data_IF_988230357327
#
_entry.id   IF_988230357327
#
_cell.length_a   1.000
_cell.length_b   1.000
_cell.length_c   1.000
_cell.angle_alpha   90.00
_cell.angle_beta   90.00
_cell.angle_gamma   90.00
#
_symmetry.space_group_name_H-M   'P 1'
#
loop_
_entity.id
_entity.type
_entity.pdbx_description
1 polymer ?
#
# COMPACT_ATOMS: atom_id res chain seq x y z
N UNK A 1 12.70 -26.71 -4.17
CA UNK A 1 11.69 -26.68 -5.02
C UNK A 1 10.69 -25.39 -4.10
N UNK A 2 9.84 -24.39 -5.13
CA UNK A 2 9.23 -23.73 -4.21
C UNK A 2 7.64 -24.61 -3.75
N UNK A 3 7.71 -24.60 -2.74
CA UNK A 3 6.01 -25.02 -2.40
C UNK A 3 4.77 -24.14 -3.03
N UNK A 4 3.79 -25.47 -3.60
CA UNK A 4 2.84 -24.59 -4.37
C UNK A 4 1.69 -24.78 -2.98
N UNK A 5 1.26 -23.23 -3.35
CA UNK A 5 -0.01 -22.50 -2.60
C UNK A 5 -1.17 -23.40 -2.89
N UNK A 6 -1.47 -23.72 -4.29
CA UNK A 6 -2.33 -24.12 -4.43
C UNK A 6 -2.33 -25.76 -4.26
N UNK A 7 -1.60 -26.54 -3.87
CA UNK A 7 -1.21 -27.89 -3.43
C UNK A 7 -1.69 -27.92 -2.08
N UNK A 8 -1.52 -26.97 -1.41
CA UNK A 8 -1.22 -26.96 -0.24
C UNK A 8 -2.49 -26.66 0.50
N UNK A 9 -3.26 -27.59 1.60
CA UNK A 9 -4.16 -28.00 2.33
C UNK A 9 -4.83 -26.74 3.37
N UNK A 10 -6.00 -25.90 3.45
CA UNK A 10 -6.21 -24.88 4.39
C UNK A 10 -5.87 -24.94 5.79
N UNK A 11 -5.92 -25.68 6.19
CA UNK A 11 -5.42 -26.52 7.50
C UNK A 11 -3.34 -25.92 7.64
N UNK A 12 -2.86 -25.82 6.88
CA UNK A 12 -1.40 -25.93 6.68
C UNK A 12 -1.26 -24.51 6.02
N UNK A 13 -2.39 -23.87 5.98
CA UNK A 13 -2.12 -22.09 5.38
C UNK A 13 -0.65 -21.33 5.91
N UNK A 14 -1.50 -21.30 7.55
CA UNK A 14 -0.46 -20.10 8.74
C UNK A 14 0.83 -21.02 8.34
N UNK A 15 1.30 -22.56 8.85
CA UNK A 15 2.65 -22.98 8.58
C UNK A 15 2.86 -22.73 7.10
N UNK A 16 2.30 -22.46 5.56
CA UNK A 16 2.86 -22.42 4.60
C UNK A 16 3.61 -20.85 4.73
N UNK A 17 2.63 -19.65 5.12
CA UNK A 17 2.96 -18.39 5.36
C UNK A 17 4.79 -18.54 6.38
N UNK A 18 4.80 -19.31 7.23
CA UNK A 18 5.74 -18.93 8.02
C UNK A 18 7.01 -19.84 7.49
N UNK A 19 7.14 -21.16 6.85
CA UNK A 19 7.70 -22.03 6.10
C UNK A 19 8.63 -21.10 4.82
N UNK A 20 7.57 -20.42 4.03
CA UNK A 20 7.46 -20.33 2.82
C UNK A 20 7.61 -18.83 2.84
N UNK A 21 6.74 -18.29 2.76
CA UNK A 21 6.42 -16.49 2.62
C UNK A 21 7.24 -15.92 3.39
N UNK A 22 7.74 -16.12 4.93
CA UNK A 22 8.20 -14.83 6.06
C UNK A 22 9.84 -15.20 5.73
N UNK A 23 10.08 -13.34 5.18
CA UNK A 23 11.58 -13.47 5.64
C UNK A 23 12.20 -14.19 6.90
N UNK A 24 12.97 -14.47 6.43
CA UNK A 24 14.13 -14.95 7.81
C UNK A 24 14.88 -13.79 8.28
N UNK A 25 14.98 -13.90 10.27
CA UNK A 25 15.63 -13.00 10.72
C UNK A 25 16.91 -12.29 10.26
N UNK A 26 18.20 -13.56 9.36
CA UNK A 26 19.37 -13.40 9.11
C UNK A 26 19.22 -11.51 7.97
N UNK A 27 18.42 -12.41 7.03
CA UNK A 27 17.78 -11.20 5.85
C UNK A 27 17.24 -10.26 6.42
N UNK A 28 16.20 -10.18 7.34
CA UNK A 28 15.79 -9.22 8.22
C UNK A 28 16.75 -8.05 8.41
N UNK A 29 18.12 -8.54 9.17
CA UNK A 29 19.25 -7.67 9.65
C UNK A 29 19.99 -7.18 8.53
N UNK A 30 20.31 -8.15 7.84
CA UNK A 30 20.95 -7.06 6.59
C UNK A 30 20.28 -6.38 6.19
N UNK A 31 19.07 -6.70 5.89
CA UNK A 31 18.44 -5.63 5.42
C UNK A 31 17.94 -4.12 6.05
N UNK A 32 18.43 -4.43 7.18
CA UNK A 32 18.32 -3.24 8.17
C UNK A 32 20.00 -2.16 8.09
N UNK A 33 20.74 -3.30 7.97
CA UNK A 33 22.19 -2.60 7.93
C UNK A 33 22.69 -2.12 6.63
N UNK A 34 22.07 -2.39 5.49
CA UNK A 34 21.68 -2.45 4.45
C UNK A 34 21.00 -0.61 4.20
N UNK A 35 19.86 -0.57 4.58
CA UNK A 35 19.21 0.41 4.75
C UNK A 35 20.31 1.54 6.03
N UNK A 36 20.41 1.21 7.02
CA UNK A 36 21.42 2.32 7.78
C UNK A 36 22.20 2.89 7.34
N UNK A 37 23.18 2.33 6.22
CA UNK A 37 24.06 2.78 5.90
C UNK A 37 23.77 3.79 4.54
N UNK A 38 23.02 3.26 3.64
CA UNK A 38 21.99 4.38 2.57
C UNK A 38 21.38 5.88 3.27
N UNK A 39 20.87 5.30 4.61
CA UNK A 39 20.46 6.32 4.99
C UNK A 39 21.38 7.16 5.93
N UNK A 40 22.63 6.88 6.42
CA UNK A 40 23.54 7.47 6.73
C UNK A 40 24.23 8.70 5.46
N UNK A 41 24.63 7.83 4.67
CA UNK A 41 25.02 8.54 2.95
C UNK A 41 23.99 9.69 3.13
N UNK A 42 23.31 8.95 2.91
CA UNK A 42 21.91 10.44 2.33
C UNK A 42 21.87 11.77 2.78
N UNK A 43 22.51 11.58 4.50
CA UNK A 43 22.00 12.95 5.40
C UNK A 43 23.41 13.47 5.32
N UNK A 44 24.63 12.82 5.43
CA UNK A 44 26.01 13.07 5.42
C UNK A 44 26.85 13.38 4.14
N UNK A 45 27.06 12.34 3.24
CA UNK A 45 27.42 12.76 1.97
C UNK A 45 26.75 12.71 0.84
N UNK A 46 26.03 12.55 0.49
CA UNK A 46 25.32 12.97 -0.88
C UNK A 46 24.81 13.90 -1.62
N UNK A 47 24.75 15.31 -0.66
CA UNK A 47 24.66 16.50 -0.80
C UNK A 47 26.01 17.40 -0.62
N UNK A 48 26.73 16.66 -0.10
CA UNK A 48 28.30 17.65 0.86
C UNK A 48 29.07 18.57 -0.45
N UNK A 49 29.10 17.56 -1.43
CA UNK A 49 29.35 18.02 -2.54
C UNK A 49 28.90 19.56 -3.45
N UNK A 50 27.65 19.98 -2.92
CA UNK A 50 27.39 21.04 -3.46
C UNK A 50 27.67 22.32 -3.05
N UNK A 51 27.58 23.74 -3.72
CA UNK A 51 27.95 24.78 -2.87
C UNK A 51 26.76 25.26 -1.94
N UNK A 52 26.99 26.19 -1.20
CA UNK A 52 25.99 26.61 -0.47
C UNK A 52 24.58 27.25 -1.05
N UNK A 53 23.01 27.18 -1.07
CA UNK A 53 22.43 26.97 0.32
C UNK A 53 23.06 25.00 -0.49
N UNK A 54 23.34 23.94 0.75
CA UNK A 54 23.19 22.60 0.71
C UNK A 54 21.67 22.13 0.77
N UNK A 55 21.25 21.53 -0.09
CA UNK A 55 19.90 20.34 0.22
C UNK A 55 20.35 19.61 1.38
N UNK A 56 18.91 19.62 2.43
CA UNK A 56 19.00 18.47 3.49
C UNK A 56 17.81 17.88 3.46
N UNK A 57 18.22 16.42 3.80
CA UNK A 57 17.18 15.40 4.43
C UNK A 57 16.38 15.52 5.37
N UNK A 58 15.41 16.50 4.74
CA UNK A 58 14.57 16.52 6.33
C UNK A 58 14.33 15.33 7.04
N UNK A 59 13.70 13.89 6.66
CA UNK A 59 13.71 12.55 7.06
C UNK A 59 13.85 11.90 5.37
N UNK A 60 14.35 10.58 6.10
CA UNK A 60 14.20 9.44 5.13
C UNK A 60 12.73 8.06 5.98
N UNK A 61 12.15 7.79 4.77
CA UNK A 61 11.04 6.82 5.31
C UNK A 61 11.12 5.45 4.72
N UNK A 62 11.32 4.17 5.34
CA UNK A 62 11.24 3.20 5.30
C UNK A 62 9.69 2.73 4.42
N UNK A 63 9.25 2.58 3.44
CA UNK A 63 8.09 2.54 2.84
C UNK A 63 8.32 0.72 2.33
N UNK A 64 6.64 0.65 1.02
CA UNK A 64 6.95 -0.43 0.52
C UNK A 64 6.62 -1.79 1.18
N UNK A 65 6.89 -3.12 1.23
CA UNK A 65 6.71 -4.31 1.68
C UNK A 65 7.08 -4.61 2.96
N UNK A 66 8.72 -3.97 3.15
CA UNK A 66 9.56 -3.84 3.97
C UNK A 66 9.50 -3.15 5.21
N UNK A 67 9.04 -1.53 5.08
CA UNK A 67 8.15 -0.80 6.28
C UNK A 67 7.10 -1.20 6.79
N UNK A 68 5.93 -1.91 5.89
CA UNK A 68 4.75 -2.31 6.17
C UNK A 68 4.86 -3.35 7.11
N UNK A 69 5.99 -4.10 7.10
CA UNK A 69 6.17 -5.53 7.93
C UNK A 69 5.78 -6.77 7.06
N UNK A 70 5.07 -6.10 5.04
CA UNK A 70 4.84 -7.39 4.62
C UNK A 70 5.54 -8.10 3.85
N UNK A 71 6.57 -7.72 3.47
CA UNK A 71 7.66 -8.57 2.69
C UNK A 71 7.53 -9.87 2.86
N UNK A 72 7.92 -10.34 1.51
CA UNK A 72 7.84 -11.84 1.04
C UNK A 72 9.51 -12.46 1.29
N UNK A 73 9.46 -13.31 1.56
CA UNK A 73 11.11 -14.42 1.52
C UNK A 73 11.36 -14.24 -0.56
N UNK A 74 12.63 -14.09 -0.26
CA UNK A 74 13.30 -13.91 -1.58
C UNK A 74 12.26 -12.57 -2.61
N UNK A 75 11.92 -11.62 -2.03
CA UNK A 75 11.02 -10.65 -2.58
C UNK A 75 11.49 -9.43 -2.07
N UNK A 76 12.88 -8.50 -2.64
CA UNK A 76 13.71 -7.98 -1.47
C UNK A 76 13.12 -6.23 -1.93
N UNK A 77 12.13 -5.84 -2.02
CA UNK A 77 12.05 -4.38 -2.39
C UNK A 77 12.79 -3.27 -1.31
N UNK A 78 13.26 -2.75 -1.41
CA UNK A 78 13.29 -1.86 -0.19
C UNK A 78 12.87 -0.05 -0.68
N UNK A 79 11.48 0.40 -0.60
CA UNK A 79 11.32 1.36 -0.78
C UNK A 79 11.85 2.29 0.40
N UNK A 80 12.49 3.39 -0.14
CA UNK A 80 12.78 4.57 0.20
C UNK A 80 12.47 6.03 0.18
N UNK A 81 11.71 6.59 0.57
CA UNK A 81 11.22 7.50 0.58
C UNK A 81 12.31 8.69 1.28
N UNK A 82 12.71 9.56 0.47
CA UNK A 82 13.51 10.68 0.66
C UNK A 82 12.74 12.16 0.70
N UNK A 83 12.78 12.61 2.32
CA UNK A 83 12.41 14.04 2.00
C UNK A 83 13.46 14.81 1.98
N UNK A 84 13.26 15.54 1.51
CA UNK A 84 14.10 16.92 1.32
C UNK A 84 13.55 18.25 1.20
N UNK A 85 14.44 19.31 2.19
CA UNK A 85 14.30 20.84 2.29
C UNK A 85 13.71 21.33 1.03
N UNK A 86 14.21 21.40 -0.02
CA UNK A 86 14.48 21.31 -1.64
C UNK A 86 13.25 21.94 -2.14
N UNK A 87 12.10 20.90 -1.68
CA UNK A 87 10.54 20.73 -2.46
C UNK A 87 9.87 21.43 -1.76
N UNK A 88 9.76 22.73 -2.00
CA UNK A 88 8.70 23.98 -1.08
C UNK A 88 6.90 23.46 -1.84
N UNK A 89 6.51 22.66 -2.76
CA UNK A 89 5.60 22.13 -3.05
C UNK A 89 5.41 21.10 -3.83
N UNK A 90 4.03 20.62 -4.14
CA UNK A 90 4.34 19.53 -5.22
C UNK A 90 4.77 19.67 -6.72
N UNK A 91 4.09 20.84 -6.96
CA UNK A 91 5.36 21.25 -8.43
C UNK A 91 7.16 21.29 -8.43
N UNK A 92 7.29 21.46 -7.39
CA UNK A 92 9.18 21.69 -7.37
C UNK A 92 9.23 19.95 -7.00
N UNK A 93 8.75 19.36 -6.48
CA UNK A 93 9.01 17.93 -6.94
C UNK A 93 8.93 17.17 -8.02
N UNK A 94 7.73 17.50 -8.72
CA UNK A 94 7.59 17.27 -10.10
C UNK A 94 8.85 17.73 -11.25
N UNK A 95 8.92 19.07 -11.29
CA UNK A 95 10.28 19.77 -12.12
C UNK A 95 11.38 19.30 -11.04
N UNK A 96 11.67 19.13 -10.27
CA UNK A 96 13.62 19.04 -9.88
C UNK A 96 13.81 18.12 -9.22
N UNK A 97 12.96 16.65 -9.56
CA UNK A 97 13.44 15.37 -8.82
C UNK A 97 14.51 14.74 -9.72
N UNK A 98 14.15 14.65 -11.19
CA UNK A 98 15.26 14.77 -11.56
C UNK A 98 16.35 14.89 -11.45
N UNK A 99 17.14 15.82 -11.15
CA UNK A 99 18.33 16.28 -11.37
C UNK A 99 18.63 15.81 -10.03
N UNK A 100 17.73 15.80 -9.13
CA UNK A 100 17.73 15.25 -7.15
C UNK A 100 18.30 13.37 -7.85
N UNK A 101 17.68 13.00 -8.24
CA UNK A 101 18.03 11.82 -8.69
C UNK A 101 19.51 11.54 -9.47
N UNK A 102 19.70 11.69 -10.52
CA UNK A 102 20.95 12.67 -10.77
C UNK A 102 21.89 12.63 -10.29
N UNK A 103 21.85 13.64 -9.24
CA UNK A 103 22.66 13.53 -8.18
C UNK A 103 22.89 12.72 -7.17
N UNK A 104 21.58 11.84 -6.62
CA UNK A 104 22.37 10.86 -5.77
C UNK A 104 22.59 9.36 -6.67
N UNK A 105 22.44 9.43 -7.98
CA UNK A 105 22.87 8.24 -8.50
C UNK A 105 24.30 8.38 -8.62
N UNK A 106 24.84 9.81 -9.31
CA UNK A 106 26.46 10.20 -8.93
C UNK A 106 27.18 10.08 -7.75
N UNK A 107 26.54 10.42 -6.51
CA UNK A 107 27.07 9.82 -5.08
C UNK A 107 26.82 8.93 -4.83
N UNK A 108 26.06 7.64 -5.26
CA UNK A 108 26.04 6.04 -5.13
C UNK A 108 27.32 5.65 -5.74
N UNK A 109 27.86 6.33 -7.36
CA UNK A 109 28.62 5.40 -8.31
C UNK A 109 30.18 6.08 -7.61
N UNK A 110 30.13 7.39 -6.88
CA UNK A 110 31.52 7.85 -6.26
C UNK A 110 31.63 7.19 -5.08
N UNK A 111 30.67 7.06 -4.19
CA UNK A 111 30.88 6.43 -3.06
C UNK A 111 30.94 4.96 -2.57
N UNK A 112 30.43 3.89 -3.82
CA UNK A 112 30.33 2.75 -3.29
C UNK A 112 31.72 2.26 -3.64
N UNK A 113 32.76 2.46 -3.72
CA UNK A 113 34.52 2.14 -3.72
C UNK A 113 34.61 2.33 -2.17
N UNK A 114 34.26 3.27 -1.21
CA UNK A 114 34.41 3.13 -0.18
C UNK A 114 33.46 2.52 0.99
N UNK A 115 32.52 1.43 0.29
CA UNK A 115 31.95 0.51 0.74
C UNK A 115 31.96 -0.71 0.77
N UNK A 116 31.28 -1.62 1.80
CA UNK A 116 31.84 -3.23 2.29
C UNK A 116 30.69 -4.14 1.23
N UNK A 117 29.90 -3.10 -0.05
CA UNK A 117 28.69 -3.46 -0.36
C UNK A 117 29.29 -2.87 -1.90
N UNK A 118 28.76 -4.04 -3.04
CA UNK A 118 28.54 -3.15 -4.70
C UNK A 118 27.38 -3.01 -4.74
N UNK A 119 27.24 -1.79 -5.17
CA UNK A 119 25.46 -1.09 -5.78
C UNK A 119 25.59 -1.41 -7.54
N UNK A 120 24.60 -1.68 -8.12
CA UNK A 120 24.50 -1.87 -9.58
C UNK A 120 23.03 -1.26 -9.55
N UNK A 121 23.07 -0.02 -10.21
CA UNK A 121 21.99 1.00 -10.53
C UNK A 121 21.30 0.92 -12.14
N UNK A 122 20.12 0.87 -11.75
CA UNK A 122 19.64 0.49 -12.89
C UNK A 122 19.15 2.13 -13.48
N UNK A 123 19.10 1.92 -15.00
CA UNK A 123 19.23 3.36 -15.87
C UNK A 123 17.84 3.43 -16.38
N UNK A 124 17.01 3.97 -15.58
CA UNK A 124 15.69 4.81 -15.86
C UNK A 124 15.49 5.27 -17.57
N UNK A 125 14.77 4.66 -18.45
CA UNK A 125 14.44 4.90 -19.54
C UNK A 125 13.32 6.28 -19.61
N UNK A 126 13.57 6.78 -18.61
CA UNK A 126 12.51 7.89 -19.06
C UNK A 126 13.09 9.10 -18.57
N UNK A 127 12.88 10.45 -19.06
CA UNK A 127 13.61 11.86 -18.96
C UNK A 127 13.44 12.63 -17.27
N UNK A 128 11.94 12.10 -16.71
CA UNK A 128 11.78 12.56 -15.67
C UNK A 128 11.55 11.68 -14.56
N UNK A 129 12.52 10.45 -14.00
CA UNK A 129 12.54 9.67 -13.31
C UNK A 129 11.82 9.62 -12.14
N UNK A 130 11.23 9.07 -11.49
CA UNK A 130 10.37 9.22 -10.14
C UNK A 130 10.81 8.86 -9.05
N UNK A 131 11.58 7.85 -9.04
CA UNK A 131 12.47 6.73 -8.86
C UNK A 131 13.62 6.45 -9.15
N UNK A 132 14.86 6.15 -8.27
CA UNK A 132 15.78 5.45 -8.81
C UNK A 132 16.48 4.14 -8.05
N UNK A 133 16.10 3.07 -9.06
CA UNK A 133 16.22 1.77 -8.63
C UNK A 133 17.44 1.18 -8.47
N UNK A 134 17.94 0.55 -7.47
CA UNK A 134 19.28 0.05 -7.58
C UNK A 134 19.47 -1.28 -6.86
N UNK A 135 20.57 -2.06 -7.20
CA UNK A 135 20.69 -3.27 -6.01
C UNK A 135 21.80 -3.42 -5.58
N UNK A 136 21.79 -3.41 -4.45
CA UNK A 136 23.26 -3.77 -3.23
C UNK A 136 23.42 -5.34 -2.82
N UNK A 137 24.58 -5.58 -2.94
CA UNK A 137 24.86 -6.99 -2.70
C UNK A 137 26.37 -6.94 -1.87
N UNK A 138 26.12 -8.19 -1.02
CA UNK A 138 27.65 -8.03 -0.10
C UNK A 138 28.71 -8.40 -0.92
N UNK A 139 30.06 -7.78 -0.76
CA UNK A 139 31.29 -8.38 -1.48
C UNK A 139 31.49 -9.85 -0.81
N UNK A 140 31.69 -9.77 0.25
CA UNK A 140 31.79 -11.04 1.09
C UNK A 140 30.85 -12.49 0.97
N UNK A 141 29.60 -12.20 1.01
CA UNK A 141 28.47 -13.36 0.81
C UNK A 141 28.07 -13.44 -0.55
N UNK A 142 27.94 -14.63 -1.18
CA UNK A 142 27.71 -15.14 -3.06
C UNK A 142 25.69 -15.43 -2.46
N UNK A 143 25.36 -14.79 -3.25
CA UNK A 143 24.07 -14.70 -3.16
C UNK A 143 22.96 -13.98 -3.10
N UNK A 144 23.48 -13.79 -2.04
CA UNK A 144 22.43 -12.17 -1.25
C UNK A 144 22.07 -10.90 -1.60
N UNK A 145 21.44 -10.28 -1.96
CA UNK A 145 21.49 -9.18 -2.75
C UNK A 145 19.53 -8.08 -2.30
N UNK A 146 19.29 -7.35 -1.84
CA UNK A 146 18.84 -6.50 -1.80
C UNK A 146 17.94 -5.67 -3.05
N UNK A 147 17.04 -5.25 -3.13
CA UNK A 147 16.70 -4.10 -4.40
C UNK A 147 15.89 -3.25 -3.55
N UNK A 148 17.17 -1.87 -4.12
CA UNK A 148 16.15 -0.62 -3.23
C UNK A 148 15.68 0.76 -4.55
N UNK A 149 14.45 1.15 -3.85
CA UNK A 149 13.57 2.06 -4.64
C UNK A 149 13.90 3.13 -3.92
N UNK A 150 14.81 4.39 -4.58
CA UNK A 150 14.76 5.33 -3.39
C UNK A 150 14.03 6.76 -4.51
N UNK A 151 12.72 7.39 -3.43
CA UNK A 151 12.19 7.78 -4.64
C UNK A 151 11.94 9.51 -3.36
N UNK A 152 13.02 10.54 -4.12
CA UNK A 152 12.37 12.22 -3.50
C UNK A 152 11.24 12.55 -3.87
N UNK A 153 10.45 13.33 -2.28
CA UNK A 153 9.77 13.79 -2.13
C UNK A 153 9.88 15.18 -1.02
N UNK A 154 8.35 15.51 -2.23
CA UNK A 154 7.56 16.88 -0.66
C UNK A 154 7.26 16.70 0.55
N UNK A 155 8.01 17.36 1.41
CA UNK A 155 7.11 17.03 2.96
C UNK A 155 6.32 17.50 3.18
N UNK A 156 4.71 17.36 2.41
CA UNK A 156 3.56 17.50 2.70
C UNK A 156 3.00 17.66 4.13
N UNK A 157 3.61 16.62 4.67
CA UNK A 157 2.64 16.38 6.00
C UNK A 157 3.16 17.36 7.19
N UNK A 158 4.53 17.73 7.21
CA UNK A 158 5.35 18.76 7.99
C UNK A 158 4.93 18.46 9.61
N UNK A 159 4.43 17.03 9.84
CA UNK A 159 4.21 16.45 11.13
C UNK A 159 2.48 16.35 11.63
N UNK A 160 2.00 15.37 12.28
CA UNK A 160 0.67 15.76 12.98
C UNK A 160 -0.16 14.70 11.69
N UNK A 161 -1.33 14.70 12.22
CA UNK A 161 -3.40 14.19 11.24
C UNK A 161 -2.82 15.44 10.28
N UNK A 162 -3.12 14.89 8.88
CA UNK A 162 -3.06 15.90 7.45
C UNK A 162 -4.03 17.16 7.78
N UNK A 163 -3.28 18.17 7.64
CA UNK A 163 -4.55 19.14 7.51
C UNK A 163 -5.10 19.26 6.00
N UNK A 164 -6.30 19.68 5.96
CA UNK A 164 -7.23 19.18 4.98
C UNK A 164 -6.15 20.45 3.51
N UNK A 165 -5.97 21.45 3.71
CA UNK A 165 -5.18 22.15 3.38
C UNK A 165 -3.99 21.26 2.33
N UNK A 166 -3.49 20.21 2.84
CA UNK A 166 -2.51 19.71 2.16
C UNK A 166 -3.03 19.03 1.08
N UNK A 167 -4.11 18.31 1.31
CA UNK A 167 -5.54 17.71 0.14
C UNK A 167 -5.63 18.83 -0.89
N UNK A 168 -6.12 19.98 -0.24
CA UNK A 168 -6.36 21.34 -1.52
C UNK A 168 -5.66 21.71 -2.00
N UNK A 169 -4.41 21.48 -1.92
CA UNK A 169 -2.71 22.29 -2.46
C UNK A 169 -2.81 21.24 -3.52
N UNK A 170 -2.65 19.27 -2.77
CA UNK A 170 -2.90 18.37 -3.76
C UNK A 170 -3.29 18.19 -4.86
N UNK A 171 -5.07 18.48 -4.69
CA UNK A 171 -5.89 18.99 -5.90
C UNK A 171 -6.03 20.37 -6.63
N UNK A 172 -5.48 21.03 -6.24
CA UNK A 172 -5.27 22.03 -7.14
C UNK A 172 -3.73 21.74 -8.13
N UNK A 173 -2.94 21.14 -7.56
CA UNK A 173 -1.79 20.35 -7.97
C UNK A 173 -2.58 19.28 -9.50
N UNK A 174 -3.29 19.28 -9.41
CA UNK A 174 -3.38 17.82 -10.27
C UNK A 174 -3.65 18.02 -11.70
N UNK A 175 -2.28 17.67 -11.90
CA UNK A 175 -2.09 17.46 -13.57
C UNK A 175 -2.28 16.10 -14.24
N UNK A 176 -1.67 15.17 -13.50
CA UNK A 176 -1.19 14.06 -13.04
C UNK A 176 -1.68 13.10 -12.57
N UNK A 177 -2.43 11.46 -12.05
CA UNK A 177 -2.20 10.68 -11.19
C UNK A 177 -1.47 10.21 -11.21
N UNK A 178 -0.47 10.07 -10.07
CA UNK A 178 0.42 8.99 -9.90
C UNK A 178 1.95 10.00 -9.70
N UNK A 179 2.18 10.89 -9.58
CA UNK A 179 3.27 11.85 -9.41
C UNK A 179 3.62 12.13 -7.56
N UNK A 180 2.72 12.06 -6.83
CA UNK A 180 2.99 12.76 -5.29
C UNK A 180 2.48 11.35 -3.78
N UNK A 181 2.59 10.54 -4.73
CA UNK A 181 2.00 9.56 -3.41
C UNK A 181 3.18 9.40 -2.65
N UNK A 182 4.77 9.08 -2.28
CA UNK A 182 5.31 9.14 -2.03
C UNK A 182 5.46 10.20 -0.54
N UNK A 183 4.93 11.07 -0.98
CA UNK A 183 4.68 12.35 -0.01
C UNK A 183 3.73 12.05 1.35
N UNK A 184 2.90 10.59 1.27
CA UNK A 184 2.74 10.69 1.83
C UNK A 184 2.38 8.71 2.91
N UNK A 185 3.35 8.45 2.25
CA UNK A 185 4.29 6.86 2.52
C UNK A 185 3.75 6.43 3.73
N UNK A 186 4.25 7.63 5.02
CA UNK A 186 4.35 7.33 6.54
C UNK A 186 2.75 6.88 6.46
N UNK A 187 1.92 7.48 6.23
CA UNK A 187 0.39 7.26 6.26
C UNK A 187 0.08 5.95 5.46
N UNK A 188 0.67 5.63 4.36
CA UNK A 188 0.79 4.38 3.92
C UNK A 188 1.02 3.24 4.94
N UNK A 189 2.23 3.51 5.05
CA UNK A 189 3.06 2.47 5.90
C UNK A 189 2.18 2.20 7.57
N UNK A 190 1.59 3.31 8.37
CA UNK A 190 1.11 3.31 9.69
C UNK A 190 -0.22 2.38 9.71
N UNK A 191 -1.04 2.54 8.42
CA UNK A 191 -1.97 2.12 8.16
C UNK A 191 -1.97 0.25 8.00
N UNK A 192 -0.88 0.17 8.20
CA UNK A 192 -0.34 -1.36 7.63
C UNK A 192 0.31 -1.99 9.06
N UNK A 193 1.47 -1.06 9.39
CA UNK A 193 2.03 -1.18 10.42
C UNK A 193 1.33 -1.68 12.08
N UNK A 194 0.53 -0.76 12.18
CA UNK A 194 -0.81 -1.04 12.95
C UNK A 194 -1.59 -2.35 13.68
N UNK A 195 -1.51 -2.84 12.05
CA UNK A 195 -2.33 -4.85 11.82
C UNK A 195 -1.62 -5.17 12.73
N UNK A 196 -2.69 -6.55 12.83
CA UNK A 196 -1.94 -7.84 13.41
C UNK A 196 -0.99 -8.38 12.64
N UNK A 197 -0.22 -9.11 13.61
CA UNK A 197 0.62 -10.09 12.51
C UNK A 197 0.19 -11.05 11.85
N UNK A 198 -1.10 -11.63 12.39
CA UNK A 198 -1.91 -12.54 11.46
C UNK A 198 -2.81 -11.69 10.16
N UNK A 199 -2.82 -10.62 10.39
CA UNK A 199 -3.20 -9.96 9.26
C UNK A 199 -2.14 -9.63 8.11
N UNK A 200 -1.07 -9.05 8.65
CA UNK A 200 0.29 -9.28 8.16
C UNK A 200 0.53 -10.00 7.48
N UNK A 201 0.11 -11.69 7.82
CA UNK A 201 0.78 -13.09 7.25
C UNK A 201 -0.22 -13.39 6.13
N UNK A 202 -2.30 -12.74 6.28
CA UNK A 202 -2.65 -13.11 5.23
C UNK A 202 -2.29 -11.79 4.01
N UNK A 203 -1.93 -10.89 4.15
CA UNK A 203 -1.56 -10.25 2.90
C UNK A 203 -0.35 -10.50 2.68
N UNK A 204 0.97 -11.16 3.33
CA UNK A 204 1.69 -11.77 2.67
C UNK A 204 1.12 -13.04 1.60
N UNK A 205 0.04 -14.01 1.95
CA UNK A 205 -0.56 -15.00 1.20
C UNK A 205 -1.16 -14.62 -0.11
N UNK A 206 -2.11 -13.48 -0.06
CA UNK A 206 -2.62 -12.62 -0.90
C UNK A 206 -1.51 -12.16 -1.79
N UNK A 207 0.00 -11.72 -1.58
CA UNK A 207 0.64 -11.03 -2.29
C UNK A 207 1.10 -12.30 -3.51
N UNK A 208 2.00 -13.15 -2.04
CA UNK A 208 2.66 -14.41 -3.39
C UNK A 208 1.72 -14.88 -3.86
N UNK A 209 0.15 -15.08 -4.04
CA UNK A 209 -0.98 -15.66 -5.02
C UNK A 209 -0.80 -14.62 -6.33
N UNK A 210 -0.51 -13.31 -5.73
CA UNK A 210 -0.91 -12.25 -6.89
C UNK A 210 0.39 -12.60 -7.71
N UNK A 211 1.55 -12.83 -7.28
CA UNK A 211 2.78 -12.72 -7.93
C UNK A 211 2.59 -14.32 -8.65
N UNK A 212 2.14 -15.53 -8.32
CA UNK A 212 2.46 -16.46 -8.72
C UNK A 212 0.77 -16.51 -10.35
N UNK A 213 -0.05 -15.44 -10.00
CA UNK A 213 -1.08 -15.21 -11.31
C UNK A 213 -0.55 -14.53 -12.19
N UNK A 214 -0.12 -13.26 -11.70
CA UNK A 214 0.81 -12.20 -12.77
C UNK A 214 2.27 -13.04 -13.89
N UNK A 215 2.92 -13.89 -12.72
CA UNK A 215 3.84 -14.78 -14.05
C UNK A 215 3.01 -15.64 -14.78
N UNK A 216 1.86 -15.64 -15.04
CA UNK A 216 0.77 -16.59 -15.85
C UNK A 216 0.37 -15.77 -16.90
N UNK A 217 1.61 -14.30 -17.01
CA UNK A 217 0.21 -13.02 -18.01
C UNK A 217 -0.72 -12.26 -18.06
N UNK A 218 -0.92 -12.14 -16.74
CA UNK A 218 -2.55 -11.53 -16.43
C UNK A 218 -2.02 -9.91 -16.66
N UNK A 219 -2.88 -9.23 -16.49
CA UNK A 219 -2.98 -7.84 -16.51
C UNK A 219 -4.03 -7.63 -14.90
N UNK A 220 -3.18 -6.91 -14.12
CA UNK A 220 -3.64 -7.07 -12.83
C UNK A 220 -3.17 -5.71 -11.71
N UNK A 221 -4.16 -5.59 -11.08
CA UNK A 221 -4.25 -4.08 -10.14
C UNK A 221 -3.08 -4.57 -9.10
N UNK A 222 -2.85 -2.69 -9.17
CA UNK A 222 -1.04 -2.74 -8.26
C UNK A 222 -1.26 -2.98 -7.29
N UNK A 223 -0.25 -3.83 -6.54
CA UNK A 223 0.03 -4.61 -5.21
C UNK A 223 -0.34 -4.34 -4.54
N UNK A 224 -0.37 -3.06 -3.59
CA UNK A 224 -0.76 -2.04 -2.69
C UNK A 224 -2.20 -2.35 -2.78
N UNK A 225 -3.18 -2.30 -3.66
CA UNK A 225 -4.68 -2.66 -3.95
C UNK A 225 -5.51 -4.01 -3.01
N UNK A 226 -4.45 -4.70 -3.31
CA UNK A 226 -5.07 -6.14 -2.33
C UNK A 226 -4.42 -6.39 -0.89
N UNK A 227 -3.47 -5.38 -0.41
CA UNK A 227 -2.85 -5.31 0.99
C UNK A 227 -4.18 -4.73 1.54
N UNK A 228 -4.88 -3.62 1.16
CA UNK A 228 -5.92 -2.57 1.49
C UNK A 228 -7.48 -4.06 1.16
N UNK A 229 -7.68 -4.35 0.31
CA UNK A 229 -8.73 -5.22 0.58
C UNK A 229 -8.35 -6.72 1.59
N UNK A 230 -7.35 -6.77 1.70
CA UNK A 230 -7.09 -7.54 3.12
C UNK A 230 -7.41 -7.27 4.32
N UNK A 231 -6.93 -6.08 4.26
CA UNK A 231 -7.65 -5.31 5.46
C UNK A 231 -9.17 -4.92 5.66
N UNK A 232 -9.89 -4.01 4.69
CA UNK A 232 -11.53 -4.46 4.56
C UNK A 232 -11.72 -5.89 4.67
N UNK A 233 -11.59 -6.77 4.13
CA UNK A 233 -11.89 -8.38 4.73
C UNK A 233 -11.62 -8.69 5.74
N UNK A 234 -10.69 -8.45 6.38
CA UNK A 234 -10.58 -8.49 8.15
C UNK A 234 -11.16 -7.51 9.27
N UNK A 235 -11.65 -6.15 8.79
CA UNK A 235 -12.08 -5.15 9.42
C UNK A 235 -13.90 -5.06 8.99
N UNK A 236 -14.35 -5.41 7.77
CA UNK A 236 -15.64 -6.32 7.94
C UNK A 236 -16.44 -7.14 7.97
N UNK A 237 -14.83 -8.46 8.56
CA UNK A 237 -15.44 -9.55 8.88
C UNK A 237 -15.22 -9.51 10.30
N UNK A 238 -14.37 -10.94 11.18
CA UNK A 238 -14.10 -11.06 12.57
C UNK A 238 -13.75 -9.58 13.07
N UNK A 239 -13.00 -8.70 12.51
CA UNK A 239 -11.69 -8.06 13.39
C UNK A 239 -11.06 -8.95 14.38
N UNK A 240 -10.78 -10.26 14.46
CA UNK A 240 -10.21 -11.00 15.39
C UNK A 240 -8.65 -10.94 14.99
N UNK A 241 -8.10 -10.98 15.79
CA UNK A 241 -6.37 -11.58 15.40
C UNK A 241 -6.14 -13.20 15.59
N UNK A 242 -6.85 -13.67 15.63
CA UNK A 242 -7.12 -15.41 15.89
C UNK A 242 -7.87 -15.76 14.40
N UNK A 243 -8.57 -15.09 13.68
CA UNK A 243 -8.93 -15.59 12.35
C UNK A 243 -8.14 -16.91 11.54
N UNK A 244 -9.09 -17.55 10.91
CA UNK A 244 -8.63 -18.62 10.45
C UNK A 244 -8.09 -17.79 9.12
N UNK A 245 -6.48 -18.64 8.87
CA UNK A 245 -5.72 -17.80 7.58
C UNK A 245 -6.98 -18.37 6.48
N UNK A 246 -7.44 -19.15 6.24
CA UNK A 246 -8.38 -19.94 4.89
C UNK A 246 -9.30 -19.10 4.81
N UNK A 247 -10.13 -18.72 5.51
CA UNK A 247 -11.82 -18.15 5.09
C UNK A 247 -11.32 -16.67 5.35
N UNK A 248 -9.98 -15.96 5.63
CA UNK A 248 -9.66 -14.81 5.54
C UNK A 248 -8.81 -14.86 4.08
N UNK A 249 -8.30 -15.47 3.68
CA UNK A 249 -7.86 -16.14 1.94
C UNK A 249 -9.32 -15.91 1.11
N UNK A 250 -9.80 -16.52 1.26
CA UNK A 250 -11.01 -16.87 0.81
C UNK A 250 -11.95 -15.63 0.62
N UNK A 251 -11.94 -14.80 1.81
CA UNK A 251 -12.71 -13.95 1.42
C UNK A 251 -12.09 -12.50 0.69
N UNK A 252 -10.81 -12.52 0.76
CA UNK A 252 -10.29 -11.51 -0.08
C UNK A 252 -10.63 -12.14 -1.78
N UNK A 253 -10.80 -13.21 -1.78
CA UNK A 253 -10.68 -13.82 -3.79
C UNK A 253 -12.05 -13.52 -3.99
N UNK A 254 -13.07 -13.59 -2.67
CA UNK A 254 -14.22 -13.27 -3.39
C UNK A 254 -14.86 -11.88 -3.24
N UNK A 255 -14.02 -11.00 -2.58
CA UNK A 255 -14.37 -9.63 -2.96
C UNK A 255 -13.67 -9.52 -4.16
N UNK A 256 -12.55 -9.95 -4.45
CA UNK A 256 -12.09 -9.56 -5.93
C UNK A 256 -12.69 -10.18 -6.93
N UNK A 257 -13.67 -11.37 -6.68
CA UNK A 257 -14.24 -11.77 -7.61
C UNK A 257 -15.36 -10.34 -7.98
N UNK A 258 -15.83 -10.15 -6.77
CA UNK A 258 -17.11 -8.60 -6.51
C UNK A 258 -16.54 -7.57 -6.94
N UNK A 259 -15.45 -7.31 -7.39
CA UNK A 259 -15.06 -6.34 -7.86
C UNK A 259 -15.88 -5.01 -8.65
N UNK A 260 -16.77 -5.42 -9.20
CA UNK A 260 -17.70 -4.80 -10.36
C UNK A 260 -18.89 -3.57 -9.02
N UNK A 261 -18.34 -4.23 -7.59
CA UNK A 261 -19.83 -4.04 -6.52
C UNK A 261 -18.75 -2.76 -5.35
N UNK A 262 -17.30 -3.45 -5.49
CA UNK A 262 -16.50 -2.53 -4.35
C UNK A 262 -16.57 -1.21 -4.72
N UNK A 263 -16.62 -0.56 -3.62
CA UNK A 263 -16.62 1.05 -3.50
C UNK A 263 -16.55 1.11 -1.98
N UNK A 264 -15.28 1.36 -1.26
CA UNK A 264 -14.67 0.93 0.25
C UNK A 264 -13.71 2.36 0.18
N UNK A 265 -13.76 2.86 1.13
CA UNK A 265 -13.04 4.08 1.73
C UNK A 265 -12.91 4.26 3.06
N UNK A 266 -12.00 5.06 3.31
CA UNK A 266 -11.52 4.92 4.93
C UNK A 266 -11.57 6.72 5.74
N UNK A 267 -12.05 7.36 6.62
CA UNK A 267 -12.08 8.84 6.93
C UNK A 267 -11.06 8.75 7.75
N UNK A 268 -9.29 8.06 7.59
CA UNK A 268 -9.04 8.52 8.85
C UNK A 268 -7.71 9.23 8.79
N UNK A 269 -7.40 9.91 7.50
CA UNK A 269 -6.34 10.97 7.66
C UNK A 269 -7.08 12.06 6.98
N UNK A 270 -8.32 12.01 6.13
CA UNK A 270 -8.99 13.05 5.51
C UNK A 270 -10.60 12.48 5.75
N UNK A 271 -11.32 13.82 5.48
CA UNK A 271 -12.99 13.14 5.53
C UNK A 271 -13.87 14.30 4.40
N UNK A 272 -14.88 14.86 4.83
CA UNK A 272 -15.38 15.56 4.27
C UNK A 272 -16.37 16.63 4.10
N UNK A 273 -15.13 17.52 5.42
CA UNK A 273 -15.45 18.59 6.29
C UNK A 273 -15.04 19.96 5.46
N UNK A 274 -14.12 19.69 4.78
CA UNK A 274 -13.81 20.57 3.48
C UNK A 274 -14.34 20.57 2.15
N UNK A 275 -14.71 21.29 1.86
CA UNK A 275 -15.49 21.50 0.42
C UNK A 275 -15.24 21.16 -0.58
N UNK A 276 -14.04 21.44 -1.02
CA UNK A 276 -13.01 20.76 -2.13
C UNK A 276 -12.69 19.58 -2.32
N UNK A 277 -12.26 18.94 -0.92
CA UNK A 277 -11.75 17.50 -0.39
C UNK A 277 -13.28 16.89 -1.05
N UNK A 278 -14.28 17.57 -0.25
CA UNK A 278 -15.72 16.92 -0.24
C UNK A 278 -16.06 16.47 -1.77
N UNK A 279 -16.15 17.72 -2.41
CA UNK A 279 -16.45 17.30 -4.03
C UNK A 279 -15.54 16.59 -4.76
N UNK A 280 -14.42 16.73 -4.69
CA UNK A 280 -13.18 15.36 -4.95
C UNK A 280 -13.76 14.12 -4.72
N UNK A 281 -13.50 14.18 -2.93
CA UNK A 281 -14.05 12.77 -2.85
C UNK A 281 -15.51 11.71 -3.35
N UNK A 282 -16.78 13.02 -3.26
CA UNK A 282 -18.06 12.30 -4.09
C UNK A 282 -17.15 12.09 -5.54
N UNK A 283 -16.75 13.15 -6.32
CA UNK A 283 -16.60 12.55 -8.03
C UNK A 283 -15.71 11.32 -8.10
N UNK A 284 -14.58 11.08 -6.71
CA UNK A 284 -14.16 9.48 -7.26
C UNK A 284 -15.29 8.61 -6.77
N UNK A 285 -16.08 8.85 -5.64
CA UNK A 285 -16.71 7.78 -5.49
C UNK A 285 -17.93 7.37 -6.22
N UNK A 286 -18.77 8.76 -7.19
CA UNK A 286 -19.03 8.19 -8.27
C UNK A 286 -18.76 7.72 -9.35
N UNK A 287 -17.36 7.41 -9.65
CA UNK A 287 -16.43 7.22 -11.02
C UNK A 287 -17.95 5.61 -11.29
N UNK A 288 -17.59 5.49 -12.48
CA UNK A 288 -18.24 4.01 -13.22
C UNK A 288 -17.31 3.06 -12.39
N UNK A 289 -17.98 1.55 -12.34
CA UNK A 289 -16.84 0.59 -11.89
C UNK A 289 -16.57 -0.42 -13.13
N UNK A 290 -15.74 0.87 -14.29
CA UNK A 290 -15.92 0.03 -15.62
C UNK A 290 -14.23 -1.01 -16.08
N UNK A 291 -14.69 -1.31 -16.90
CA UNK A 291 -13.33 -2.25 -17.46
C UNK A 291 -12.37 -2.10 -18.29
N UNK A 292 -12.19 -0.72 -18.76
CA UNK A 292 -11.33 0.39 -18.90
C UNK A 292 -10.35 0.86 -18.39
N UNK A 293 -8.68 0.67 -19.00
CA UNK A 293 -7.55 1.01 -18.46
C UNK A 293 -7.23 2.54 -17.54
N UNK A 294 -8.11 2.98 -17.00
CA UNK A 294 -7.30 4.16 -15.97
C UNK A 294 -6.69 3.86 -15.00
N UNK A 295 -5.93 3.74 -14.60
CA UNK A 295 -5.01 3.75 -12.96
C UNK A 295 -5.61 5.18 -12.07
N UNK A 296 -6.22 4.39 -11.24
CA UNK A 296 -6.35 5.50 -10.06
C UNK A 296 -5.14 5.93 -9.79
N UNK A 297 -5.32 7.59 -9.38
CA UNK A 297 -3.79 7.89 -8.98
C UNK A 297 -3.37 6.80 -7.73
N UNK A 298 -1.91 6.74 -7.82
CA UNK A 298 -1.18 5.89 -6.41
C UNK A 298 -1.28 7.10 -5.34
N UNK A 299 -1.84 8.30 -4.92
CA UNK A 299 -2.18 8.49 -3.88
C UNK A 299 -3.90 8.52 -3.05
N UNK A 300 -4.61 8.14 -4.52
CA UNK A 300 -6.09 7.88 -4.33
C UNK A 300 -6.67 6.21 -4.17
N UNK A 301 -5.28 5.52 -3.82
CA UNK A 301 -5.07 4.14 -2.94
C UNK A 301 -3.33 4.30 -2.44
N UNK A 302 -3.75 3.53 -0.98
CA UNK A 302 -4.25 5.05 -0.24
C UNK A 302 -3.47 4.87 1.14
N UNK A 303 -2.74 6.13 1.57
CA UNK A 303 -2.87 6.80 2.93
C UNK A 303 -4.22 7.57 2.30
N UNK A 304 -4.95 7.51 1.59
CA UNK A 304 -6.17 8.38 1.35
C UNK A 304 -7.65 7.56 1.00
N UNK A 305 -7.65 6.34 1.74
CA UNK A 305 -8.71 5.40 1.52
C UNK A 305 -9.63 5.12 0.46
N UNK A 306 -9.81 6.32 -0.53
CA UNK A 306 -11.02 6.00 -1.57
C UNK A 306 -10.42 4.98 -2.64
N UNK A 307 -10.54 3.82 -2.45
CA UNK A 307 -10.93 2.66 -3.18
C UNK A 307 -12.28 3.06 -3.95
N UNK A 308 -11.91 3.46 -5.09
CA UNK A 308 -13.05 2.72 -6.35
C UNK A 308 -12.20 1.75 -7.07
N UNK A 309 -12.80 0.90 -7.75
CA UNK A 309 -12.54 -0.31 -7.93
C UNK A 309 -12.10 -0.37 -9.10
N UNK A 310 -10.16 -0.48 -8.76
CA UNK A 310 -8.74 -0.73 -9.98
C UNK A 310 -9.29 -1.92 -10.49
N UNK A 311 -10.21 -2.06 -11.69
CA UNK A 311 -9.94 -2.71 -12.90
C UNK A 311 -8.72 -4.45 -12.41
N UNK A 312 -9.88 -4.95 -12.87
CA UNK A 312 -9.56 -6.57 -12.72
C UNK A 312 -10.22 -7.04 -13.86
N UNK A 313 -10.24 -6.93 -15.22
CA UNK A 313 -10.49 -7.74 -16.94
C UNK A 313 -10.27 -8.79 -16.43
N UNK A 314 -8.61 -9.18 -15.94
CA UNK A 314 -7.91 -10.47 -15.98
C UNK A 314 -9.00 -11.78 -15.54
N UNK A 315 -9.86 -11.34 -13.93
CA UNK A 315 -10.43 -12.79 -13.31
C UNK A 315 -11.64 -13.10 -13.98
N UNK A 316 -12.06 -12.56 -14.70
CA UNK A 316 -13.34 -12.95 -15.81
C UNK A 316 -12.66 -14.00 -16.29
N UNK A 317 -11.36 -14.11 -17.16
CA UNK A 317 -10.77 -15.37 -17.65
C UNK A 317 -10.34 -16.66 -16.66
N UNK A 318 -10.72 -16.42 -15.25
CA UNK A 318 -10.14 -17.28 -14.39
C UNK A 318 -11.36 -18.31 -14.51
N UNK A 319 -12.55 -18.01 -14.35
CA UNK A 319 -14.08 -18.25 -14.24
C UNK A 319 -14.11 -19.96 -15.23
N UNK A 320 -13.80 -19.83 -16.09
CA UNK A 320 -14.18 -21.10 -17.37
C UNK A 320 -12.99 -21.82 -17.19
N UNK A 321 -11.78 -21.91 -16.96
CA UNK A 321 -10.59 -22.48 -17.26
C UNK A 321 -10.33 -23.69 -16.03
N UNK A 322 -10.70 -23.22 -14.82
CA UNK A 322 -10.44 -24.11 -13.49
C UNK A 322 -11.71 -24.97 -12.71
N UNK A 323 -12.11 -26.00 -13.67
CA UNK A 323 -13.24 -25.96 -12.47
C UNK A 323 -13.26 -26.74 -11.83
N UNK A 324 -11.78 -27.34 -10.78
CA UNK A 324 -11.75 -28.18 -9.66
C UNK A 324 -11.82 -27.09 -8.12
N UNK A 325 -11.93 -25.60 -8.69
CA UNK A 325 -11.86 -24.85 -7.49
C UNK A 325 -13.03 -24.81 -6.32
N UNK A 326 -14.07 -25.57 -7.57
CA UNK A 326 -15.27 -25.50 -6.86
C UNK A 326 -15.44 -26.95 -6.04
N UNK A 327 -14.73 -27.43 -6.18
CA UNK A 327 -14.98 -29.27 -5.35
C UNK A 327 -14.02 -28.68 -4.00
N UNK A 328 -13.36 -27.82 -3.82
CA UNK A 328 -12.99 -28.07 -2.54
C UNK A 328 -13.38 -27.03 -1.48
N UNK A 329 -14.48 -25.98 -2.03
CA UNK A 329 -15.48 -25.31 -1.19
C UNK A 329 -16.70 -26.10 -0.33
N UNK A 330 -16.79 -27.24 -0.84
CA UNK A 330 -18.13 -27.47 -0.97
C UNK A 330 -18.41 -27.93 0.94
N UNK A 331 -17.53 -28.32 1.48
CA UNK A 331 -17.46 -29.13 2.77
C UNK A 331 -17.68 -28.18 4.43
N UNK A 332 -17.46 -26.89 3.72
CA UNK A 332 -17.64 -25.83 4.99
C UNK A 332 -19.10 -25.25 4.88
N UNK A 333 -19.73 -25.14 5.93
CA UNK A 333 -21.25 -25.37 6.06
C UNK A 333 -21.70 -23.33 5.44
N UNK A 334 -22.31 -23.35 4.24
CA UNK A 334 -22.51 -22.01 3.45
C UNK A 334 -23.79 -21.80 4.82
N UNK A 335 -24.28 -22.30 5.78
CA UNK A 335 -25.23 -21.17 5.96
C UNK A 335 -24.96 -20.63 7.66
N UNK A 336 -23.52 -20.78 8.52
CA UNK A 336 -23.07 -20.43 9.07
C UNK A 336 -22.68 -18.88 8.88
N UNK A 337 -21.83 -18.73 7.37
CA UNK A 337 -21.33 -17.69 6.70
C UNK A 337 -22.10 -16.45 6.40
N UNK A 338 -23.65 -17.19 6.23
CA UNK A 338 -24.86 -16.56 5.76
C UNK A 338 -25.46 -15.42 7.20
N UNK A 339 -25.62 -15.75 8.38
CA UNK A 339 -26.57 -15.60 9.22
C UNK A 339 -25.37 -14.39 10.15
N UNK A 340 -24.57 -14.51 9.74
CA UNK A 340 -23.10 -13.86 10.60
C UNK A 340 -22.79 -12.34 10.10
N UNK A 341 -23.37 -12.26 8.65
CA UNK A 341 -23.46 -11.47 7.33
C UNK A 341 -24.40 -10.35 7.35
N UNK A 342 -25.63 -10.50 7.45
CA UNK A 342 -26.81 -9.73 7.32
C UNK A 342 -27.38 -9.30 5.78
N UNK A 343 -26.90 -10.46 5.38
CA UNK A 343 -27.35 -9.90 3.38
C UNK A 343 -28.42 -10.62 3.54
N UNK A 344 -29.30 -9.81 3.79
CA UNK A 344 -30.95 -9.47 3.64
C UNK A 344 -31.38 -9.50 2.82
N UNK A 345 -32.47 -9.64 1.55
CA UNK A 345 -32.80 -8.74 0.30
C UNK A 345 -34.07 -8.46 0.94
N UNK A 346 -34.45 -7.42 1.13
CA UNK A 346 -36.16 -7.12 1.39
C UNK A 346 -36.12 -5.30 1.30
N UNK A 347 -36.94 -4.74 0.76
CA UNK A 347 -37.17 -3.13 0.60
C UNK A 347 -37.62 -3.06 1.39
N UNK A 348 -37.05 -1.55 2.72
CA UNK A 348 -38.91 -0.97 3.19
C UNK A 348 -37.53 0.52 3.08
N UNK A 349 -39.19 0.82 2.78
CA UNK A 349 -38.82 2.60 2.62
C UNK A 349 -39.55 2.97 3.56
N UNK A 350 -38.57 3.79 4.36
CA UNK A 350 -38.99 4.74 4.93
C UNK A 350 -39.03 6.11 5.06
N UNK A 351 -39.73 7.14 4.86
CA UNK A 351 -39.66 8.80 4.70
C UNK A 351 -39.44 9.25 5.94
N UNK A 352 -38.96 11.00 5.65
CA UNK A 352 -38.82 11.94 6.54
C UNK A 352 -39.24 11.75 8.29
N UNK A 353 -38.41 12.20 8.93
CA UNK A 353 -39.01 13.13 10.59
C UNK A 353 -37.44 14.21 10.11
N UNK A 354 -38.49 15.45 10.72
CA UNK A 354 -37.43 16.88 11.22
C UNK A 354 -37.36 17.26 12.37
N UNK A 355 -36.27 17.67 13.15
CA UNK A 355 -36.12 18.48 14.26
C UNK A 355 -35.25 17.14 15.32
N UNK A 356 -34.87 17.47 16.24
CA UNK A 356 -34.69 19.04 16.55
C UNK A 356 -33.53 19.29 17.22
N UNK A 357 -32.98 20.94 17.50
CA UNK A 357 -31.53 21.12 18.48
C UNK A 357 -31.36 20.68 19.90
N UNK A 358 -31.32 19.70 20.71
CA UNK A 358 -30.73 20.33 21.60
C UNK A 358 -28.86 19.90 21.89
N UNK A 359 -28.46 20.81 22.53
CA UNK A 359 -26.92 20.56 23.66
C UNK A 359 -27.43 19.67 24.62
N UNK A 360 -26.71 19.05 25.34
CA UNK A 360 -26.32 18.62 26.33
C UNK A 360 -24.76 18.28 26.59
N UNK A 361 -24.05 19.23 27.10
CA UNK A 361 -22.46 18.93 27.57
C UNK A 361 -22.18 17.95 28.84
N UNK A 362 -21.46 17.03 29.24
CA UNK A 362 -20.80 16.78 29.83
C UNK A 362 -19.82 15.64 30.07
N UNK A 363 -18.97 15.12 30.99
CA UNK A 363 -18.01 14.01 30.78
C UNK A 363 -17.18 12.73 29.94
N UNK A 364 -16.04 13.77 29.94
CA UNK A 364 -14.84 12.45 30.15
C UNK A 364 -14.30 11.51 29.32
N UNK A 365 -13.12 11.24 28.86
CA UNK A 365 -12.42 10.80 27.93
C UNK A 365 -12.65 9.20 27.88
N UNK A 366 -12.99 8.35 26.93
CA UNK A 366 -12.46 7.27 26.45
C UNK A 366 -12.14 7.33 24.87
N UNK A 367 -10.64 7.26 25.26
CA UNK A 367 -10.67 7.33 23.46
C UNK A 367 -10.38 5.71 22.96
N UNK A 368 -11.50 5.34 22.96
CA UNK A 368 -11.68 4.26 21.77
C UNK A 368 -11.96 4.95 20.68
N UNK A 369 -10.74 4.66 19.76
CA UNK A 369 -10.82 5.03 18.14
C UNK A 369 -11.61 4.45 17.44
N UNK A 370 -12.92 4.29 17.20
CA UNK A 370 -13.76 4.26 16.49
C UNK A 370 -13.39 4.33 14.90
N UNK A 371 -12.91 3.50 14.19
CA UNK A 371 -12.74 3.77 12.97
C UNK A 371 -14.07 3.51 12.15
N UNK A 372 -14.52 4.56 12.29
CA UNK A 372 -15.70 4.52 11.15
C UNK A 372 -15.22 3.71 9.54
N UNK A 373 -15.52 2.93 8.88
CA UNK A 373 -16.15 2.81 7.22
C UNK A 373 -17.23 2.78 7.06
N UNK A 374 -17.26 4.07 6.06
CA UNK A 374 -18.21 4.22 5.52
C UNK A 374 -18.46 3.29 4.47
N UNK A 375 -20.07 2.93 3.93
CA UNK A 375 -20.34 2.07 2.85
C UNK A 375 -20.88 3.56 1.76
N UNK A 376 -21.10 3.34 0.95
CA UNK A 376 -21.95 4.26 -0.09
C UNK A 376 -22.61 3.19 -1.10
N UNK A 377 -24.12 2.95 -0.97
CA UNK A 377 -24.85 1.94 -1.55
C UNK A 377 -25.63 2.97 -2.03
N UNK A 378 -26.15 2.43 -3.80
CA UNK A 378 -27.17 3.33 -4.61
C UNK A 378 -28.19 3.49 -4.01
#
# INVERSE_FOLDING_TARGET
MAQDLYQTPARKLDKFVFDVLQPDSTFLRQAGQAIDTICEFLKTNCFADRPPPRIKVDRIVKGGSLGKGTSLKGGSDADLVVFLDCFKGYNDQETNRAGIIQEIRRMLEKCQQQWHFEVIIETSRWPNPRVLSFQMRSKTTVNESIDFDMLPAYNALRKGKPHSQVYVELINCYSRGGEFSTCFTELQRDFVVERCTKLKSLIRLVKYWYKQVRQRGQSLPPKYALELLSVYAWERGSRDRAFKMAEGFRTVLELIRQYKKLCIYWTINYDFEDELVAGFLNKQLRKPRSVSLHVLPPWLSPPMGVFTPILLPCLAALSPRYGPVLSWAGSIGWEAVRSRWGLHHGMDVLSQAQGDWRCDCSWGPRISASHHIKEAWP
#
